data_IF_454748865050
#
_entry.id   IF_454748865050
#
_cell.length_a   1.000
_cell.length_b   1.000
_cell.length_c   1.000
_cell.angle_alpha   90.00
_cell.angle_beta   90.00
_cell.angle_gamma   90.00
#
_symmetry.space_group_name_H-M   'P 1'
#
loop_
_entity.id
_entity.type
_entity.pdbx_description
1 polymer ?
#
# COMPACT_ATOMS: atom_id res chain seq x y z
N UNK A 1 0.12 -13.35 17.66
CA UNK A 1 0.74 -14.38 18.02
C UNK A 1 -0.77 -15.17 16.89
N UNK A 2 -1.64 -14.99 17.82
CA UNK A 2 -3.44 -15.44 17.32
C UNK A 2 -4.04 -15.24 16.12
N UNK A 3 -3.72 -13.53 15.64
CA UNK A 3 -4.09 -12.97 14.56
C UNK A 3 -3.16 -13.73 13.64
N UNK A 4 -2.38 -14.29 13.43
CA UNK A 4 -1.08 -14.88 12.26
C UNK A 4 -1.47 -15.74 12.45
N UNK A 5 -2.01 -16.95 13.26
CA UNK A 5 -2.58 -18.15 12.97
C UNK A 5 -3.80 -18.12 11.98
N UNK A 6 -4.75 -17.51 12.35
CA UNK A 6 -5.53 -16.81 11.75
C UNK A 6 -5.48 -17.04 10.25
N UNK A 7 -4.71 -15.87 9.86
CA UNK A 7 -4.19 -15.98 8.78
C UNK A 7 -3.55 -16.57 8.19
N UNK A 8 -2.61 -17.46 9.05
CA UNK A 8 -2.13 -18.39 8.11
C UNK A 8 -2.76 -19.72 8.07
N UNK A 9 -3.78 -19.41 8.54
CA UNK A 9 -4.68 -21.19 8.73
C UNK A 9 -5.97 -20.89 7.70
N UNK A 10 -6.20 -19.85 7.43
CA UNK A 10 -7.09 -19.23 6.52
C UNK A 10 -6.74 -19.09 5.46
N UNK A 11 -5.25 -19.04 5.05
CA UNK A 11 -4.90 -18.94 3.63
C UNK A 11 -4.36 -20.32 3.25
N UNK A 12 -3.40 -21.28 4.07
CA UNK A 12 -3.61 -22.34 4.16
C UNK A 12 -4.61 -23.15 3.36
N UNK A 13 -5.42 -23.04 4.15
CA UNK A 13 -6.94 -23.99 3.90
C UNK A 13 -7.19 -23.13 2.10
N UNK A 14 -7.32 -22.21 2.02
CA UNK A 14 -7.59 -21.42 0.59
C UNK A 14 -6.78 -21.96 -0.71
N UNK A 15 -5.78 -21.83 0.12
CA UNK A 15 -4.41 -22.28 -1.22
C UNK A 15 -3.68 -23.72 -1.04
N UNK A 16 -4.44 -24.67 -0.11
CA UNK A 16 -3.52 -25.98 -0.66
C UNK A 16 -5.16 -27.03 -0.78
N UNK A 17 -6.46 -26.56 -0.57
CA UNK A 17 -7.50 -27.38 -1.03
C UNK A 17 -7.96 -26.70 -1.79
N UNK A 18 -8.51 -28.22 -2.76
CA UNK A 18 -9.34 -27.62 -3.96
C UNK A 18 -10.56 -27.42 -4.11
N UNK A 19 -11.24 -26.31 -4.54
CA UNK A 19 -12.77 -26.12 -4.85
C UNK A 19 -13.26 -27.54 -4.91
N UNK A 20 -14.51 -27.07 -4.20
CA UNK A 20 -15.95 -28.68 -3.86
C UNK A 20 -16.59 -28.12 -5.04
N UNK A 21 -16.54 -29.12 -5.67
CA UNK A 21 -17.55 -29.62 -6.76
C UNK A 21 -19.15 -29.33 -6.75
N UNK A 22 -19.32 -27.72 -6.59
CA UNK A 22 -20.61 -26.96 -7.12
C UNK A 22 -20.63 -25.73 -7.69
N UNK A 23 -21.65 -25.42 -8.23
CA UNK A 23 -21.88 -24.46 -9.42
C UNK A 23 -20.89 -23.19 -8.93
N UNK A 24 -21.20 -22.62 -7.72
CA UNK A 24 -20.51 -21.51 -7.37
C UNK A 24 -18.88 -21.52 -6.43
N UNK A 25 -18.72 -22.80 -6.83
CA UNK A 25 -17.67 -23.71 -6.30
C UNK A 25 -15.88 -22.97 -6.47
N UNK A 26 -15.60 -22.68 -7.78
CA UNK A 26 -15.19 -22.29 -8.16
C UNK A 26 -14.84 -20.40 -8.04
N UNK A 27 -16.67 -19.77 -7.75
CA UNK A 27 -16.20 -18.79 -8.03
C UNK A 27 -16.18 -18.32 -6.03
N UNK A 28 -16.62 -19.22 -5.26
CA UNK A 28 -16.40 -18.88 -3.86
C UNK A 28 -15.12 -19.32 -3.50
N UNK A 29 -13.98 -20.06 -4.11
CA UNK A 29 -12.84 -20.32 -3.70
C UNK A 29 -11.99 -19.04 -3.93
N UNK A 30 -12.20 -18.81 -5.49
CA UNK A 30 -11.30 -18.19 -6.31
C UNK A 30 -11.62 -16.68 -6.14
N UNK A 31 -12.88 -15.99 -5.79
CA UNK A 31 -13.51 -14.67 -5.39
C UNK A 31 -14.13 -14.18 -4.02
N UNK A 32 -14.53 -15.11 -3.79
CA UNK A 32 -15.00 -14.84 -2.60
C UNK A 32 -14.15 -14.83 -0.91
N UNK A 33 -13.03 -15.91 -1.16
CA UNK A 33 -12.02 -15.50 -0.28
C UNK A 33 -11.40 -14.42 -0.42
N UNK A 34 -11.33 -13.42 -1.26
CA UNK A 34 -10.76 -11.81 -1.44
C UNK A 34 -11.82 -11.11 -0.23
N UNK A 35 -12.97 -11.26 0.27
CA UNK A 35 -13.93 -10.02 0.74
C UNK A 35 -13.87 -10.29 2.22
N UNK A 36 -13.61 -11.27 2.76
CA UNK A 36 -13.82 -11.44 4.25
C UNK A 36 -12.21 -11.22 4.84
N UNK A 37 -12.69 -10.41 5.81
CA UNK A 37 -11.80 -9.48 7.05
C UNK A 37 -10.35 -10.73 7.49
N UNK A 38 -10.52 -12.11 7.36
CA UNK A 38 -9.19 -12.67 8.08
C UNK A 38 -8.34 -12.66 7.00
N UNK A 39 -8.38 -12.60 6.10
CA UNK A 39 -7.06 -13.04 5.09
C UNK A 39 -6.00 -11.28 5.02
N UNK A 40 -6.67 -10.56 6.03
CA UNK A 40 -6.17 -8.87 6.17
C UNK A 40 -6.25 -8.88 7.76
N UNK A 41 -6.62 -9.50 8.42
CA UNK A 41 -5.89 -9.62 9.83
C UNK A 41 -4.93 -9.42 10.74
N UNK A 42 -3.73 -10.12 9.91
CA UNK A 42 -2.57 -10.09 10.64
C UNK A 42 -2.19 -8.43 10.33
N UNK A 43 -2.06 -8.07 8.79
CA UNK A 43 -1.78 -6.85 8.79
C UNK A 43 -2.55 -5.23 9.58
N UNK A 44 -4.10 -5.62 9.49
CA UNK A 44 -4.33 -4.59 10.95
C UNK A 44 -4.08 -4.98 12.19
N UNK A 45 -3.84 -6.07 12.52
CA UNK A 45 -3.25 -6.25 14.09
C UNK A 45 -1.55 -5.65 14.12
N UNK A 46 -1.19 -6.01 13.14
CA UNK A 46 0.61 -5.33 13.22
C UNK A 46 0.60 -3.83 12.99
N UNK A 47 -0.53 -3.12 12.54
CA UNK A 47 -0.40 -2.25 12.43
C UNK A 47 -0.94 -0.90 13.48
N UNK A 48 -2.09 -1.76 14.14
CA UNK A 48 -2.38 -0.65 15.24
C UNK A 48 -1.39 -1.56 16.38
N UNK A 49 -0.46 -2.31 16.24
CA UNK A 49 0.35 -2.73 17.26
C UNK A 49 1.81 -1.56 16.97
N UNK A 50 2.05 -1.45 15.68
CA UNK A 50 3.02 -0.36 15.15
C UNK A 50 2.79 1.13 15.49
N UNK A 51 1.63 1.43 15.35
CA UNK A 51 0.99 2.87 16.06
C UNK A 51 0.77 3.25 17.22
N UNK A 52 0.64 1.60 18.32
CA UNK A 52 0.11 2.02 19.97
C UNK A 52 1.70 2.02 20.68
N UNK A 53 2.94 1.64 19.70
CA UNK A 53 3.94 1.11 20.66
C UNK A 53 4.80 1.68 19.53
N UNK A 54 4.58 2.60 18.62
CA UNK A 54 5.66 3.54 17.32
C UNK A 54 7.04 3.85 18.04
N UNK A 55 7.15 4.26 19.16
CA UNK A 55 8.27 4.76 19.95
C UNK A 55 9.25 3.76 19.83
N UNK A 56 8.31 2.43 20.27
CA UNK A 56 9.27 1.08 20.28
C UNK A 56 9.95 0.66 19.31
N UNK A 57 8.68 0.54 17.82
CA UNK A 57 8.99 -0.11 17.00
C UNK A 57 9.85 1.12 16.33
N UNK A 58 10.21 2.04 16.27
CA UNK A 58 11.54 2.78 15.77
C UNK A 58 12.50 2.59 15.95
N UNK A 59 12.37 2.40 17.61
CA UNK A 59 13.96 2.30 18.16
C UNK A 59 14.45 0.15 17.59
N UNK A 60 13.39 -0.30 17.16
CA UNK A 60 14.04 -1.79 17.24
C UNK A 60 14.28 -1.63 15.44
N UNK A 61 13.87 -0.66 15.06
CA UNK A 61 13.86 -0.46 13.07
C UNK A 61 15.27 0.17 13.46
N UNK A 62 15.54 0.91 14.41
CA UNK A 62 16.86 1.59 13.96
C UNK A 62 18.27 0.91 14.79
N UNK A 63 17.80 0.20 15.49
CA UNK A 63 18.58 -1.07 16.08
C UNK A 63 19.06 -1.81 14.77
N UNK A 64 18.26 -2.34 14.15
CA UNK A 64 18.79 -3.64 13.24
C UNK A 64 18.53 -2.85 11.81
N UNK A 65 18.96 -1.72 11.57
CA UNK A 65 18.86 -1.14 10.25
C UNK A 65 19.30 -1.51 9.21
N UNK A 66 20.41 -2.22 9.25
CA UNK A 66 21.26 -3.18 8.17
C UNK A 66 20.20 -4.05 7.83
N UNK A 67 19.69 -4.52 8.45
CA UNK A 67 18.98 -6.08 7.90
C UNK A 67 17.34 -5.29 7.74
N UNK A 68 16.84 -4.08 8.36
CA UNK A 68 15.28 -3.74 7.62
C UNK A 68 15.73 -3.25 5.77
N UNK A 69 17.22 -2.57 5.57
CA UNK A 69 17.32 -2.14 4.57
C UNK A 69 17.61 -3.07 3.68
N UNK A 70 18.53 -4.11 4.11
CA UNK A 70 18.11 -5.62 3.50
C UNK A 70 17.33 -6.63 2.64
N UNK A 71 16.48 -6.42 3.81
CA UNK A 71 15.35 -7.31 3.88
C UNK A 71 14.01 -7.53 2.86
N UNK A 72 13.88 -6.14 1.82
CA UNK A 72 13.18 -6.13 1.15
C UNK A 72 13.40 -6.53 -0.05
N UNK A 73 14.74 -6.71 -0.57
CA UNK A 73 15.47 -7.42 -1.58
C UNK A 73 15.65 -8.46 -1.75
N UNK A 74 16.34 -9.04 -0.53
CA UNK A 74 16.19 -10.52 -0.16
C UNK A 74 14.87 -10.93 -0.30
N UNK A 75 13.49 -10.42 0.48
CA UNK A 75 12.42 -11.01 -0.06
C UNK A 75 11.76 -10.71 -1.24
N UNK A 76 12.05 -10.21 -1.78
CA UNK A 76 11.75 -9.41 -3.31
C UNK A 76 12.63 -10.68 -3.88
N UNK A 77 13.67 -10.86 -3.86
CA UNK A 77 14.26 -12.44 -4.92
C UNK A 77 14.06 -13.20 -4.67
N UNK A 78 13.44 -13.84 -3.10
CA UNK A 78 12.26 -15.22 -3.20
C UNK A 78 11.61 -15.00 -3.29
N UNK A 79 10.79 -14.34 -3.67
CA UNK A 79 9.54 -13.95 -4.10
C UNK A 79 9.42 -13.89 -6.13
N UNK A 80 10.38 -13.43 -6.41
CA UNK A 80 10.95 -14.05 -7.57
C UNK A 80 11.30 -15.55 -7.91
N UNK A 81 12.07 -16.00 -7.14
CA UNK A 81 12.19 -17.15 -7.19
C UNK A 81 10.93 -18.65 -7.08
N UNK A 82 10.37 -17.55 -5.67
CA UNK A 82 9.53 -19.11 -5.61
C UNK A 82 8.20 -18.83 -6.87
N UNK A 83 8.01 -17.35 -7.25
CA UNK A 83 7.35 -17.35 -8.66
C UNK A 83 7.74 -17.94 -9.93
N UNK A 84 8.86 -17.99 -10.27
CA UNK A 84 9.76 -18.83 -11.87
C UNK A 84 9.96 -20.26 -11.60
N UNK A 85 9.77 -20.66 -10.28
CA UNK A 85 9.69 -22.02 -10.09
C UNK A 85 8.58 -22.98 -9.62
N UNK A 86 7.69 -22.15 -10.29
CA UNK A 86 6.38 -22.96 -10.54
C UNK A 86 5.25 -23.08 -9.10
N UNK A 87 6.30 -22.93 -7.61
CA UNK A 87 5.65 -23.39 -6.10
C UNK A 87 4.68 -22.59 -6.03
N UNK A 88 4.83 -21.54 -6.69
CA UNK A 88 3.28 -20.41 -6.22
C UNK A 88 3.13 -19.86 -7.31
N UNK A 89 1.81 -20.22 -8.61
CA UNK A 89 1.79 -19.81 -9.72
C UNK A 89 0.60 -18.69 -9.41
N UNK A 90 -0.27 -18.75 -8.23
CA UNK A 90 -1.78 -17.79 -8.24
C UNK A 90 -1.07 -16.41 -7.56
N UNK A 91 -1.40 -15.76 -8.94
CA UNK A 91 -0.89 -14.13 -8.44
C UNK A 91 -2.06 -13.52 -7.57
N UNK A 92 -1.91 -14.21 -6.47
CA UNK A 92 -2.72 -13.27 -5.26
C UNK A 92 -1.87 -12.70 -4.42
N UNK A 93 -2.11 -11.18 -3.65
CA UNK A 93 -2.00 -10.95 -2.23
C UNK A 93 -1.69 -11.72 -1.02
N UNK A 94 -2.49 -12.92 -1.57
CA UNK A 94 -2.74 -14.01 -0.91
C UNK A 94 -1.29 -14.84 -0.27
N UNK A 95 -0.06 -14.90 -0.93
CA UNK A 95 0.98 -15.82 -0.84
C UNK A 95 1.62 -15.68 0.15
N UNK A 96 2.22 -16.38 1.00
CA UNK A 96 2.68 -16.21 2.74
C UNK A 96 3.85 -15.38 2.48
N UNK A 97 4.55 -15.62 1.15
CA UNK A 97 6.04 -14.86 0.68
C UNK A 97 5.31 -13.43 0.72
N UNK A 98 4.31 -12.56 0.12
CA UNK A 98 4.21 -10.94 -0.36
C UNK A 98 4.09 -10.24 1.38
N UNK A 99 3.29 -11.60 2.47
CA UNK A 99 3.01 -10.86 3.88
C UNK A 99 4.47 -10.67 3.91
N UNK A 100 5.77 -11.46 4.24
CA UNK A 100 7.12 -11.19 4.69
C UNK A 100 7.55 -10.12 3.66
N UNK A 101 7.56 -10.27 2.61
CA UNK A 101 7.84 -8.91 1.58
C UNK A 101 7.27 -7.95 2.49
N UNK A 102 5.77 -7.52 2.45
CA UNK A 102 5.08 -6.35 2.50
C UNK A 102 5.44 -5.51 4.02
N UNK A 103 5.60 -6.52 4.59
CA UNK A 103 5.92 -6.04 6.33
C UNK A 103 7.82 -6.03 5.99
N UNK A 104 8.38 -6.13 5.46
CA UNK A 104 9.91 -5.85 4.96
C UNK A 104 10.48 -4.53 4.71
N UNK A 105 9.22 -4.44 3.58
CA UNK A 105 9.00 -2.69 2.92
C UNK A 105 8.29 -1.91 3.62
N UNK A 106 7.59 -2.29 4.88
CA UNK A 106 6.96 -0.98 5.53
C UNK A 106 8.15 -0.85 6.33
N UNK A 107 9.06 -1.83 7.08
CA UNK A 107 9.93 -1.56 7.62
C UNK A 107 10.76 -0.95 7.27
N UNK A 108 10.87 -0.70 6.16
CA UNK A 108 12.07 -0.28 5.17
C UNK A 108 11.72 1.40 4.93
N UNK A 109 10.20 1.63 4.45
CA UNK A 109 9.80 3.29 4.45
C UNK A 109 9.86 3.28 5.57
N UNK A 110 9.46 3.28 7.32
CA UNK A 110 9.08 3.28 7.89
C UNK A 110 10.84 3.90 8.54
N UNK A 111 11.77 3.39 8.23
CA UNK A 111 13.20 3.80 8.61
C UNK A 111 13.53 4.73 7.77
N UNK A 112 13.04 5.01 6.59
CA UNK A 112 13.73 6.18 5.47
C UNK A 112 12.65 7.22 5.95
N UNK A 113 11.82 7.39 6.46
CA UNK A 113 10.74 8.00 6.84
C UNK A 113 11.06 8.76 8.57
N UNK A 114 11.86 7.99 9.53
CA UNK A 114 12.41 8.92 10.69
C UNK A 114 13.66 9.27 10.13
N UNK A 115 14.23 8.99 8.97
CA UNK A 115 15.45 10.04 8.82
C UNK A 115 14.93 11.21 7.81
N UNK A 116 13.37 11.35 7.31
CA UNK A 116 13.35 12.75 6.73
C UNK A 116 13.16 13.51 7.74
N UNK A 117 13.79 14.82 7.44
CA UNK A 117 13.43 15.46 8.73
C UNK A 117 12.34 16.45 8.08
N UNK A 118 11.56 16.20 6.74
CA UNK A 118 10.46 17.17 6.19
C UNK A 118 9.50 16.73 4.78
N UNK A 119 8.83 16.33 4.53
CA UNK A 119 8.28 15.78 3.88
C UNK A 119 8.62 16.47 2.18
N UNK A 120 8.88 15.72 1.09
CA UNK A 120 8.95 16.69 0.18
C UNK A 120 8.12 17.37 -0.58
N UNK A 121 7.25 18.36 -1.14
CA UNK A 121 6.09 18.68 -2.26
C UNK A 121 5.41 18.49 -2.69
N UNK A 122 6.68 17.25 -3.96
CA UNK A 122 6.09 15.78 -4.35
C UNK A 122 5.03 15.18 -3.73
N UNK A 123 5.63 14.65 -2.91
CA UNK A 123 4.83 13.93 -2.03
C UNK A 123 3.72 13.64 -1.35
N UNK A 124 3.77 15.27 -1.14
CA UNK A 124 2.74 16.08 -0.66
C UNK A 124 1.75 16.31 -1.37
N UNK A 125 1.89 16.59 -3.14
CA UNK A 125 0.91 16.19 -4.17
C UNK A 125 0.24 15.01 -4.53
N UNK A 126 1.73 13.75 -4.09
CA UNK A 126 0.86 12.44 -4.78
C UNK A 126 0.25 12.11 -3.55
N UNK A 127 0.70 11.75 -2.69
CA UNK A 127 -0.45 11.92 -1.23
C UNK A 127 -2.16 12.52 -1.11
N UNK A 128 -2.27 13.37 -2.26
CA UNK A 128 -3.41 14.38 -2.05
C UNK A 128 -4.17 13.91 -3.06
N UNK A 129 -3.59 12.94 -3.97
CA UNK A 129 -4.26 12.66 -5.34
C UNK A 129 -4.83 10.70 -5.07
N UNK A 130 -3.60 10.47 -4.56
CA UNK A 130 -3.59 8.97 -4.28
C UNK A 130 -4.49 7.99 -3.98
N UNK A 131 -5.64 8.83 -3.50
CA UNK A 131 -7.11 7.66 -3.77
C UNK A 131 -7.50 8.00 -5.17
N UNK A 132 -7.49 8.99 -5.36
CA UNK A 132 -8.05 8.91 -7.10
C UNK A 132 -8.01 8.61 -8.43
N UNK A 133 -6.08 8.77 -7.80
CA UNK A 133 -5.04 7.58 -8.59
C UNK A 133 -5.44 6.75 -8.32
N UNK A 134 -5.81 5.76 -7.48
CA UNK A 134 -6.22 4.71 -7.00
C UNK A 134 -7.44 4.37 -8.07
N UNK A 135 -8.40 4.70 -7.86
CA UNK A 135 -9.35 4.48 -8.49
C UNK A 135 -9.15 4.64 -10.22
N UNK A 136 -8.66 5.37 -10.58
CA UNK A 136 -8.74 5.67 -12.19
C UNK A 136 -7.58 5.15 -12.81
N UNK A 137 -6.27 4.44 -11.90
CA UNK A 137 -5.24 4.33 -13.14
C UNK A 137 -5.35 3.28 -13.99
N UNK A 138 -6.49 1.95 -12.92
CA UNK A 138 -6.78 0.99 -13.69
C UNK A 138 -7.14 0.83 -15.28
N UNK A 139 -8.40 2.00 -15.05
CA UNK A 139 -8.99 2.09 -16.17
C UNK A 139 -8.18 3.07 -17.24
N UNK A 140 -7.28 3.76 -16.80
CA UNK A 140 -6.29 4.43 -17.96
C UNK A 140 -5.54 3.72 -18.26
N UNK A 141 -4.98 2.68 -17.76
CA UNK A 141 -4.47 1.57 -18.44
C UNK A 141 -5.06 0.75 -19.15
N UNK A 142 -6.25 0.19 -18.97
CA UNK A 142 -6.94 -0.49 -20.00
C UNK A 142 -7.27 -0.09 -20.86
N UNK A 143 -7.22 1.82 -20.86
CA UNK A 143 -7.69 2.31 -22.30
C UNK A 143 -6.42 2.61 -23.08
N UNK A 144 -5.26 2.46 -22.37
CA UNK A 144 -3.58 3.36 -23.10
C UNK A 144 -3.77 1.82 -23.85
N UNK A 145 -3.90 0.46 -22.85
CA UNK A 145 -3.16 -0.89 -24.02
C UNK A 145 -3.91 -0.61 -25.18
N UNK A 146 -5.60 -0.77 -25.08
CA UNK A 146 -6.24 -0.94 -26.61
C UNK A 146 -5.68 0.57 -27.32
N UNK A 147 -5.88 1.85 -26.89
CA UNK A 147 -4.98 2.23 -27.82
C UNK A 147 -3.39 2.27 -28.81
N UNK A 148 -3.17 1.61 -27.66
CA UNK A 148 -1.81 1.12 -28.61
C UNK A 148 -1.66 0.05 -29.69
N UNK A 149 -2.56 -0.95 -29.29
CA UNK A 149 -2.80 -1.75 -29.90
C UNK A 149 -3.15 -1.33 -31.34
N UNK A 150 -4.58 -0.51 -31.15
CA UNK A 150 -4.90 0.34 -32.46
C UNK A 150 -4.38 0.91 -33.19
N UNK A 151 -2.74 1.63 -32.75
CA UNK A 151 -1.85 1.99 -33.02
C UNK A 151 -0.97 1.26 -33.92
N UNK A 152 -0.85 0.06 -33.54
CA UNK A 152 0.28 -1.26 -33.73
C UNK A 152 1.54 -0.68 -32.69
N UNK A 153 1.49 -0.35 -31.65
CA UNK A 153 3.29 0.70 -31.52
C UNK A 153 3.67 -0.54 -30.81
N UNK A 154 4.05 -1.29 -30.42
CA UNK A 154 4.77 -1.99 -29.55
C UNK A 154 6.51 -1.60 -29.64
N UNK A 155 6.34 -0.91 -28.39
CA UNK A 155 8.01 -0.23 -27.56
C UNK A 155 8.42 -0.94 -26.55
N UNK A 156 8.19 -2.39 -26.57
CA UNK A 156 9.04 -3.35 -25.50
C UNK A 156 8.79 -3.13 -24.17
N UNK A 157 9.14 -3.39 -23.22
CA UNK A 157 9.95 -2.95 -21.48
C UNK A 157 9.23 -1.66 -21.47
N UNK A 158 9.72 -0.12 -22.32
CA UNK A 158 9.45 0.96 -22.69
C UNK A 158 7.95 1.04 -22.10
N UNK A 159 7.05 0.78 -23.08
CA UNK A 159 5.49 0.55 -22.61
C UNK A 159 5.02 0.55 -21.10
N UNK A 160 5.59 -0.30 -20.31
CA UNK A 160 5.61 -0.51 -18.72
C UNK A 160 5.76 0.90 -18.41
N UNK A 161 6.94 1.61 -18.67
CA UNK A 161 7.57 3.19 -18.55
C UNK A 161 6.01 3.75 -18.73
N UNK A 162 5.47 3.86 -19.80
CA UNK A 162 5.28 4.77 -20.29
C UNK A 162 3.61 4.38 -20.23
N UNK A 163 2.70 3.28 -20.07
CA UNK A 163 2.03 2.79 -19.35
C UNK A 163 1.38 3.66 -17.62
N UNK A 164 2.68 3.63 -17.13
CA UNK A 164 3.49 3.81 -15.81
C UNK A 164 2.75 5.54 -15.40
N UNK A 165 3.77 6.17 -16.34
CA UNK A 165 4.01 7.97 -16.31
C UNK A 165 2.33 8.00 -16.88
N UNK A 166 1.65 7.72 -17.71
CA UNK A 166 0.69 8.10 -18.78
C UNK A 166 -0.41 8.15 -17.91
N UNK A 167 -0.79 6.83 -17.41
CA UNK A 167 -1.63 6.88 -16.59
C UNK A 167 -1.68 7.34 -15.32
N UNK A 168 -0.52 7.78 -14.46
CA UNK A 168 -0.83 8.43 -13.11
C UNK A 168 -1.36 9.53 -13.80
N UNK A 169 -0.35 10.25 -14.66
CA UNK A 169 -0.44 11.99 -15.40
C UNK A 169 -2.41 12.60 -15.56
N UNK A 170 -2.76 11.47 -16.50
CA UNK A 170 -4.19 11.12 -16.70
C UNK A 170 -5.07 11.12 -15.62
N UNK A 171 -4.45 10.52 -14.58
CA UNK A 171 -5.57 10.34 -13.63
C UNK A 171 -5.62 11.56 -13.02
N UNK A 172 -4.15 12.23 -12.28
CA UNK A 172 -4.15 13.90 -11.50
C UNK A 172 -4.76 14.59 -12.47
N UNK A 173 -4.70 14.23 -13.51
CA UNK A 173 -5.27 15.46 -14.56
C UNK A 173 -6.98 15.43 -14.49
N UNK A 174 -7.29 14.60 -14.77
CA UNK A 174 -8.84 14.13 -14.28
C UNK A 174 -9.52 14.49 -13.12
N UNK A 175 -8.52 14.13 -12.34
CA UNK A 175 -9.31 14.21 -10.65
C UNK A 175 -9.26 15.80 -10.57
N UNK A 176 -8.05 16.79 -11.05
CA UNK A 176 -7.71 18.52 -10.66
C UNK A 176 -8.86 18.45 -11.44
N UNK A 177 -8.99 18.52 -12.84
CA UNK A 177 -10.92 19.20 -13.18
C UNK A 177 -11.89 18.21 -12.98
N UNK A 178 -12.36 17.42 -12.50
CA UNK A 178 -13.44 16.97 -11.63
C UNK A 178 -13.55 17.32 -10.42
N UNK A 179 -12.45 17.70 -9.73
CA UNK A 179 -12.55 18.39 -8.43
C UNK A 179 -13.18 19.76 -8.45
N UNK A 180 -13.16 20.41 -9.53
CA UNK A 180 -13.53 21.87 -9.78
C UNK A 180 -14.98 21.47 -10.06
N UNK A 181 -15.72 20.82 -10.42
CA UNK A 181 -17.20 20.64 -10.33
C UNK A 181 -17.66 19.89 -8.68
N UNK A 182 -19.54 19.98 -8.87
CA UNK A 182 -19.97 20.08 -7.39
C UNK A 182 -19.88 18.59 -6.96
N UNK A 183 -19.91 18.16 -8.29
CA UNK A 183 -19.81 16.43 -8.06
C UNK A 183 -18.71 15.50 -8.12
N UNK A 184 -17.79 16.01 -8.80
CA UNK A 184 -16.55 15.65 -9.11
C UNK A 184 -16.12 14.85 -7.92
N UNK A 185 -16.27 15.80 -6.28
CA UNK A 185 -15.88 14.94 -5.28
C UNK A 185 -16.20 14.06 -4.70
N UNK A 186 -17.27 13.63 -4.92
CA UNK A 186 -18.07 12.54 -4.17
C UNK A 186 -17.71 10.66 -5.40
N UNK A 187 -16.86 11.15 -6.70
CA UNK A 187 -16.12 10.43 -7.74
C UNK A 187 -14.89 9.99 -7.45
N UNK A 188 -14.09 11.37 -7.53
CA UNK A 188 -12.85 11.00 -7.00
C UNK A 188 -11.57 11.47 -6.04
N UNK A 189 -12.93 11.38 -4.89
CA UNK A 189 -12.22 11.95 -3.90
C UNK A 189 -12.59 13.19 -3.36
N UNK A 190 -12.43 14.11 -2.30
CA UNK A 190 -12.31 15.39 -1.88
C UNK A 190 -10.69 16.15 -2.29
N UNK A 191 -10.30 16.52 -3.02
CA UNK A 191 -8.40 16.75 -2.64
C UNK A 191 -8.60 18.43 -2.26
N UNK A 192 -7.68 18.24 -1.10
CA UNK A 192 -7.91 19.65 0.08
C UNK A 192 -6.77 20.42 -1.31
N UNK A 193 -7.23 21.39 -2.30
CA UNK A 193 -6.83 22.10 -3.18
C UNK A 193 -6.45 23.67 -2.12
N UNK A 194 -6.06 23.51 -1.13
CA UNK A 194 -6.43 24.37 -0.28
C UNK A 194 -4.84 24.90 -0.21
N UNK A 195 -4.37 25.74 -0.75
CA UNK A 195 -2.77 26.12 -1.02
C UNK A 195 -2.57 27.15 0.34
N UNK A 196 -3.05 26.94 1.58
CA UNK A 196 -2.86 27.31 3.18
C UNK A 196 -1.64 26.42 3.57
N UNK A 197 -0.36 26.83 3.66
CA UNK A 197 0.53 25.92 4.40
C UNK A 197 -0.08 25.56 6.04
N UNK A 198 -0.38 24.17 5.98
CA UNK A 198 -1.03 24.09 6.85
C UNK A 198 0.55 23.76 8.08
N UNK A 199 0.88 24.85 8.95
CA UNK A 199 1.95 24.92 9.92
C UNK A 199 1.93 24.14 11.12
N UNK A 200 2.47 23.41 10.73
CA UNK A 200 3.15 22.34 11.67
C UNK A 200 2.82 22.53 13.34
N UNK A 201 2.01 22.55 13.98
CA UNK A 201 2.07 23.43 15.41
C UNK A 201 3.06 22.49 16.20
N UNK A 202 4.10 22.93 16.44
CA UNK A 202 5.08 22.20 17.24
C UNK A 202 4.41 22.31 18.52
N UNK A 203 4.03 21.00 18.98
CA UNK A 203 3.43 20.59 19.80
C UNK A 203 4.53 21.30 21.24
N UNK A 204 4.40 22.12 21.94
CA UNK A 204 5.15 22.61 23.11
C UNK A 204 4.95 21.95 24.12
N UNK A 205 5.60 20.99 24.62
CA UNK A 205 5.33 20.28 25.82
C UNK A 205 5.35 20.91 26.68
N UNK A 206 4.14 21.41 27.48
CA UNK A 206 3.45 21.70 28.10
C UNK A 206 3.75 20.35 29.13
N UNK A 207 5.02 20.43 30.09
CA UNK A 207 5.29 19.60 31.31
C UNK A 207 5.70 20.72 32.10
N UNK A 208 4.92 21.50 33.13
CA UNK A 208 5.36 21.60 35.00
C UNK A 208 6.10 23.00 35.19
N UNK A 209 5.23 23.36 35.09
CA UNK A 209 5.55 25.06 35.69
C UNK A 209 4.70 25.44 36.86
N UNK A 210 4.62 24.12 37.44
CA UNK A 210 3.43 23.97 39.33
C UNK A 210 4.07 23.43 39.69
N UNK A 211 4.99 24.14 40.33
CA UNK A 211 5.65 24.18 41.76
C UNK A 211 6.78 25.11 42.62
N UNK A 212 5.54 26.01 42.60
CA UNK A 212 6.07 27.35 43.07
C UNK A 212 4.81 28.16 43.37
N UNK A 213 4.07 27.25 44.68
CA UNK A 213 3.01 28.25 45.44
C UNK A 213 2.44 27.25 46.45
N UNK A 214 3.02 26.66 47.48
CA UNK A 214 2.45 26.19 48.60
C UNK A 214 3.94 26.65 49.88
N UNK A 215 4.21 27.74 50.62
CA UNK A 215 3.64 27.87 52.22
C UNK A 215 4.55 26.83 53.01
#
# INVERSE_FOLDING_TARGET
>A
MYSFLINAAYLFLFNFTSPFNFVFGEYIWERFYWIPFPGWIFYFTIAYYAGRHYEAVIRFIQVYKNWVIVAPFVTGFFLLYFYHSGFLVIHSSKRIDILVHTLSVIAFVLYFATKMKSIPSLFMVINKYSYGIYLLHTSYISILIVLLALLSLNIGIFTILLLFIVSITASIATIYYLNRFSFGKYIVGKVDISNKPKTVKKTKTILVSDNQHSS
#
